data_IF_677115444378
#
_entry.id   IF_677115444378
#
_cell.length_a   1.000
_cell.length_b   1.000
_cell.length_c   1.000
_cell.angle_alpha   90.00
_cell.angle_beta   90.00
_cell.angle_gamma   90.00
#
_symmetry.space_group_name_H-M   'P 1'
#
loop_
_entity.id
_entity.type
_entity.pdbx_description
1 polymer ?
#
# COMPACT_ATOMS: atom_id res chain seq x y z
N UNK A 1 32.51 13.01 -24.25
CA UNK A 1 32.63 11.61 -23.13
C UNK A 1 32.51 12.56 -21.98
N UNK A 2 32.97 13.37 -21.24
CA UNK A 2 33.19 13.58 -19.76
C UNK A 2 32.05 14.53 -19.31
N UNK A 3 31.33 15.08 -20.30
CA UNK A 3 30.12 15.78 -19.89
C UNK A 3 28.97 14.27 -19.40
N UNK A 4 28.60 13.44 -20.40
CA UNK A 4 27.66 12.52 -20.18
C UNK A 4 28.02 11.62 -19.14
N UNK A 5 29.02 11.42 -18.73
CA UNK A 5 29.59 10.84 -17.56
C UNK A 5 29.02 11.67 -16.20
N UNK A 6 29.57 12.75 -15.89
CA UNK A 6 29.65 13.71 -15.36
C UNK A 6 27.54 14.07 -14.71
N UNK A 7 27.10 13.98 -15.82
CA UNK A 7 25.30 14.14 -16.01
C UNK A 7 25.09 12.66 -15.48
N UNK A 8 25.21 11.07 -15.80
CA UNK A 8 25.01 10.09 -15.56
C UNK A 8 25.03 10.15 -13.78
N UNK A 9 26.32 10.21 -13.51
CA UNK A 9 27.13 10.25 -11.86
C UNK A 9 25.84 10.99 -11.37
N UNK A 10 25.57 12.34 -11.40
CA UNK A 10 24.64 13.39 -10.92
C UNK A 10 23.00 12.06 -10.83
N UNK A 11 22.40 11.82 -12.18
CA UNK A 11 21.35 11.28 -12.06
C UNK A 11 21.69 10.11 -10.93
N UNK A 12 22.58 9.18 -10.90
CA UNK A 12 22.41 8.14 -10.31
C UNK A 12 22.84 8.55 -8.33
N UNK A 13 23.29 9.82 -8.32
CA UNK A 13 23.40 10.30 -7.01
C UNK A 13 21.72 10.27 -6.76
N UNK A 14 20.82 11.57 -7.25
CA UNK A 14 19.70 11.96 -7.46
C UNK A 14 18.75 11.03 -6.93
N UNK A 15 18.66 9.66 -7.86
CA UNK A 15 17.71 8.66 -7.82
C UNK A 15 18.34 8.01 -6.70
N UNK A 16 19.24 7.52 -5.68
CA UNK A 16 19.87 6.88 -4.59
C UNK A 16 19.11 7.82 -3.51
N UNK A 17 19.08 8.99 -3.80
CA UNK A 17 18.33 9.69 -2.76
C UNK A 17 16.75 10.07 -2.50
N UNK A 18 16.59 9.80 -3.76
CA UNK A 18 15.25 9.47 -4.09
C UNK A 18 14.54 8.28 -3.45
N UNK A 19 15.79 7.50 -3.53
CA UNK A 19 14.62 5.60 -3.04
C UNK A 19 15.03 5.66 -1.37
N UNK A 20 16.26 6.70 -0.66
CA UNK A 20 15.95 6.99 0.41
C UNK A 20 14.62 7.30 0.86
N UNK A 21 15.04 8.18 0.65
CA UNK A 21 13.31 9.11 0.45
C UNK A 21 11.66 8.63 0.52
N UNK A 22 12.08 7.15 -0.45
CA UNK A 22 10.68 6.78 -0.54
C UNK A 22 11.09 5.75 0.31
N UNK A 23 11.58 4.90 0.75
CA UNK A 23 11.72 3.92 1.75
C UNK A 23 11.74 4.58 3.27
N UNK A 24 11.73 5.93 3.99
CA UNK A 24 12.07 6.27 4.76
C UNK A 24 10.74 7.08 4.86
N UNK A 25 10.21 7.63 3.85
CA UNK A 25 8.37 7.81 4.01
C UNK A 25 7.67 6.45 4.44
N UNK A 26 7.50 5.17 3.58
CA UNK A 26 7.24 4.19 3.73
C UNK A 26 7.33 3.84 4.98
N UNK A 27 8.36 3.50 5.68
CA UNK A 27 8.68 3.19 7.34
C UNK A 27 7.72 4.19 8.16
N UNK A 28 7.95 5.16 7.85
CA UNK A 28 7.30 6.47 8.99
C UNK A 28 6.12 6.65 8.83
N UNK A 29 5.20 6.19 7.45
CA UNK A 29 3.86 5.86 7.60
C UNK A 29 3.27 4.62 8.43
N UNK A 30 4.06 3.33 8.09
CA UNK A 30 3.35 2.13 8.60
C UNK A 30 3.74 2.35 10.33
N UNK A 31 4.98 2.85 10.72
CA UNK A 31 5.05 3.41 12.04
C UNK A 31 3.82 4.19 12.72
N UNK A 32 3.68 4.97 12.18
CA UNK A 32 2.48 5.66 12.47
C UNK A 32 1.21 5.18 12.74
N UNK A 33 1.19 4.61 11.51
CA UNK A 33 -0.37 3.54 11.29
C UNK A 33 -0.34 2.92 12.78
N UNK A 34 1.05 1.74 12.86
CA UNK A 34 1.03 0.71 13.39
C UNK A 34 0.96 1.21 15.02
N UNK A 35 1.76 2.32 15.14
CA UNK A 35 1.50 3.60 17.14
C UNK A 35 0.06 4.09 16.84
N UNK A 36 -0.86 4.06 16.15
CA UNK A 36 -1.80 4.80 16.30
C UNK A 36 -2.64 3.26 17.05
N UNK A 37 -2.77 1.93 16.73
CA UNK A 37 -3.24 0.95 16.83
C UNK A 37 -2.97 0.15 18.17
N UNK A 38 -1.18 0.42 18.67
CA UNK A 38 -0.80 -0.05 19.63
C UNK A 38 -1.09 -0.42 20.80
N UNK A 39 -1.85 0.60 21.17
CA UNK A 39 -3.00 0.81 22.51
C UNK A 39 -4.20 -0.10 22.56
N UNK A 40 -4.46 -0.50 21.20
CA UNK A 40 -5.54 -1.16 21.24
C UNK A 40 -5.63 -3.20 20.88
N UNK A 41 -5.78 -3.49 21.93
CA UNK A 41 -5.31 -4.90 22.05
C UNK A 41 -6.65 -5.21 20.66
N UNK A 42 -6.03 -5.72 19.18
CA UNK A 42 -6.79 -6.62 18.82
C UNK A 42 -7.13 -6.32 17.29
N UNK A 43 -5.95 -5.60 16.70
CA UNK A 43 -5.94 -5.32 15.25
C UNK A 43 -4.56 -5.61 14.48
N UNK A 44 -4.94 -5.54 13.60
CA UNK A 44 -4.09 -6.21 12.65
C UNK A 44 -3.90 -5.49 11.79
N UNK A 45 -2.61 -5.27 11.26
CA UNK A 45 -1.97 -4.50 10.10
C UNK A 45 -1.55 -5.50 8.91
N UNK A 46 -2.40 -5.09 7.78
CA UNK A 46 -1.83 -5.82 6.70
C UNK A 46 -1.56 -5.25 5.85
N UNK A 47 -0.41 -5.44 5.22
CA UNK A 47 0.40 -4.66 3.74
C UNK A 47 0.26 -5.78 2.96
N UNK A 48 -0.13 -5.24 1.22
CA UNK A 48 0.20 -5.68 0.34
C UNK A 48 0.91 -4.97 -0.85
N UNK A 49 1.55 -5.36 -1.71
CA UNK A 49 2.28 -4.48 -3.24
C UNK A 49 1.53 -5.23 -3.99
N UNK A 50 0.46 -4.44 -4.97
CA UNK A 50 0.33 -4.85 -5.89
C UNK A 50 1.37 -3.92 -7.15
N UNK A 51 1.83 -5.00 -7.75
CA UNK A 51 3.26 -4.65 -8.92
C UNK A 51 2.19 -4.50 -10.59
N UNK A 52 2.33 -3.39 -11.20
CA UNK A 52 2.00 -3.04 -12.72
C UNK A 52 3.73 -3.09 -13.79
N UNK A 53 3.18 -3.06 -14.78
CA UNK A 53 4.84 -2.97 -15.64
C UNK A 53 5.55 -1.88 -15.28
N UNK A 54 5.04 -0.85 -15.47
CA UNK A 54 5.64 0.83 -14.81
C UNK A 54 5.42 1.43 -13.77
N UNK A 55 3.89 0.70 -13.05
CA UNK A 55 3.41 1.24 -11.69
C UNK A 55 3.23 0.68 -10.60
N UNK A 56 3.69 0.45 -9.58
CA UNK A 56 3.07 0.33 -8.53
C UNK A 56 2.14 0.56 -7.30
N UNK A 57 1.43 -0.32 -6.61
CA UNK A 57 0.49 0.46 -5.80
C UNK A 57 0.83 -0.78 -4.63
N UNK A 58 0.63 0.14 -3.34
CA UNK A 58 1.14 -0.40 -2.15
C UNK A 58 -0.46 -0.19 -1.46
N UNK A 59 -1.27 -1.25 -0.80
CA UNK A 59 -2.34 -1.47 0.02
C UNK A 59 -1.86 -1.64 1.34
N UNK A 60 -2.62 -0.80 2.05
CA UNK A 60 -2.02 -1.28 3.79
C UNK A 60 -3.98 -1.11 4.18
N UNK A 61 -3.71 -2.27 4.97
CA UNK A 61 -5.40 -2.31 5.69
C UNK A 61 -5.10 -2.31 7.17
N UNK A 62 -6.02 -2.09 7.74
CA UNK A 62 -6.19 -2.49 9.30
C UNK A 62 -7.18 -3.67 9.94
N UNK A 63 -7.08 -4.05 10.29
CA UNK A 63 -8.61 -4.92 10.42
C UNK A 63 -8.65 -4.89 11.95
N UNK A 64 -9.91 -5.25 12.46
CA UNK A 64 -10.28 -5.56 13.84
C UNK A 64 -9.88 -6.80 13.73
N UNK A 65 -10.00 -7.80 14.95
CA UNK A 65 -10.31 -9.06 15.22
C UNK A 65 -11.19 -9.96 14.82
N UNK A 66 -12.17 -9.68 14.15
CA UNK A 66 -13.29 -10.21 12.90
C UNK A 66 -12.96 -10.04 11.77
N UNK A 67 -11.63 -9.06 11.28
CA UNK A 67 -11.67 -9.25 9.83
C UNK A 67 -11.88 -7.67 9.36
N UNK A 68 -12.98 -6.84 10.24
CA UNK A 68 -13.62 -5.37 10.25
C UNK A 68 -12.50 -4.66 9.64
N UNK A 69 -12.77 -4.04 8.56
CA UNK A 69 -11.84 -2.49 7.63
C UNK A 69 -12.05 -1.43 8.93
N UNK A 70 -10.75 -1.21 9.56
CA UNK A 70 -11.23 -0.21 10.24
C UNK A 70 -10.30 1.09 9.57
N UNK A 71 -9.63 0.80 8.79
CA UNK A 71 -8.59 2.04 7.96
C UNK A 71 -7.70 1.36 6.52
N UNK A 72 -8.41 1.58 5.32
CA UNK A 72 -7.86 1.31 4.44
C UNK A 72 -7.22 2.32 3.67
N UNK A 73 -5.94 2.17 3.45
CA UNK A 73 -5.05 3.31 2.05
C UNK A 73 -4.34 2.44 1.02
N UNK A 74 -4.07 3.22 0.24
CA UNK A 74 -3.93 3.21 -0.87
C UNK A 74 -2.74 4.30 -1.18
N UNK A 75 -1.55 3.77 -1.69
CA UNK A 75 -0.15 4.43 -2.08
C UNK A 75 -0.51 3.86 -3.78
N UNK A 76 -0.42 5.02 -4.63
CA UNK A 76 -0.69 4.74 -6.08
C UNK A 76 -0.16 5.89 -6.88
N UNK A 77 0.92 5.27 -7.53
CA UNK A 77 1.92 6.61 -8.33
C UNK A 77 2.98 6.21 -9.08
N UNK A 78 3.71 6.91 -9.95
CA UNK A 78 4.43 6.70 -11.11
C UNK A 78 6.12 7.49 -10.11
N UNK A 79 5.76 8.25 -8.84
CA UNK A 79 6.88 9.69 -8.91
C UNK A 79 7.05 9.15 -7.18
N UNK A 80 8.21 10.12 -6.69
CA UNK A 80 8.59 9.79 -5.20
C UNK A 80 7.40 10.73 -4.55
N UNK A 81 7.01 11.36 -5.21
CA UNK A 81 5.72 13.20 -4.61
C UNK A 81 4.54 11.83 -4.30
N UNK A 82 4.43 10.45 -4.64
CA UNK A 82 3.08 10.00 -4.31
C UNK A 82 3.07 9.96 -2.93
N UNK A 83 1.37 9.53 -2.58
CA UNK A 83 1.15 9.51 -1.50
C UNK A 83 0.39 8.32 -0.68
N UNK A 84 0.31 8.32 0.37
CA UNK A 84 -0.86 7.07 1.23
C UNK A 84 -2.02 8.04 0.71
N UNK A 85 -3.38 7.50 0.43
CA UNK A 85 -4.20 8.02 0.25
C UNK A 85 -5.48 7.37 1.13
N UNK A 86 -6.05 7.71 1.64
CA UNK A 86 -7.63 6.86 2.69
C UNK A 86 -8.52 7.00 1.79
N UNK A 87 -9.14 5.27 1.70
CA UNK A 87 -10.10 5.31 0.79
C UNK A 87 -11.52 4.39 2.07
N UNK A 88 -11.93 5.68 2.13
CA UNK A 88 -12.80 5.30 3.34
C UNK A 88 -14.26 4.54 2.81
N UNK A 89 -14.41 4.15 1.88
CA UNK A 89 -15.22 3.69 1.20
C UNK A 89 -15.87 2.67 2.00
N UNK A 90 -15.05 1.72 2.76
CA UNK A 90 -14.75 0.68 3.34
C UNK A 90 -14.69 0.43 4.63
N UNK A 91 -14.71 1.25 5.02
CA UNK A 91 -14.31 1.45 6.66
C UNK A 91 -15.71 0.71 7.49
N UNK A 92 -15.65 0.11 8.39
CA UNK A 92 -16.69 -0.61 8.41
C UNK A 92 -17.01 -1.88 8.05
N UNK A 93 -16.40 -2.19 7.14
CA UNK A 93 -16.93 -3.41 6.18
C UNK A 93 -16.10 -4.84 6.39
N UNK A 94 -16.34 -5.85 6.32
CA UNK A 94 -15.82 -6.90 6.59
C UNK A 94 -14.93 -7.22 5.36
N UNK A 95 -13.46 -7.56 5.56
CA UNK A 95 -12.98 -7.98 4.78
C UNK A 95 -13.08 -9.69 4.14
N UNK A 96 -13.86 -9.86 3.11
CA UNK A 96 -14.38 -10.64 2.36
C UNK A 96 -14.70 -10.57 0.69
N UNK A 97 -14.92 -11.78 0.36
CA UNK A 97 -15.23 -11.64 -1.38
C UNK A 97 -16.34 -11.45 -1.50
N UNK A 98 -17.38 -10.51 -0.69
CA UNK A 98 -18.62 -9.81 -1.17
C UNK A 98 -17.73 -8.51 -1.53
N UNK A 99 -16.81 -7.97 -0.40
CA UNK A 99 -16.37 -6.84 -0.93
C UNK A 99 -15.14 -6.34 -2.37
N UNK A 100 -14.73 -8.13 -2.32
CA UNK A 100 -13.97 -8.40 -3.54
C UNK A 100 -15.22 -7.45 -4.93
N UNK A 101 -16.29 -7.77 -5.09
CA UNK A 101 -17.23 -7.32 -6.00
C UNK A 101 -17.77 -6.07 -5.98
N UNK A 102 -17.82 -5.58 -4.52
CA UNK A 102 -18.28 -4.26 -4.62
C UNK A 102 -16.83 -3.08 -5.18
N UNK A 103 -15.00 -3.83 -4.72
CA UNK A 103 -14.15 -3.17 -5.46
C UNK A 103 -14.14 -3.36 -6.96
N UNK A 104 -14.66 -4.47 -7.85
CA UNK A 104 -15.02 -4.39 -9.00
C UNK A 104 -15.69 -3.50 -9.80
N UNK A 105 -16.25 -2.51 -9.23
CA UNK A 105 -17.00 -1.32 -9.80
C UNK A 105 -16.12 0.25 -9.43
N UNK A 106 -14.85 0.14 -8.90
CA UNK A 106 -14.04 1.02 -9.22
C UNK A 106 -13.31 1.60 -10.24
N UNK A 107 -13.14 2.64 -10.24
CA UNK A 107 -12.40 3.12 -11.88
C UNK A 107 -11.04 2.71 -12.01
N UNK A 108 -10.29 2.16 -10.64
CA UNK A 108 -8.98 2.36 -10.73
C UNK A 108 -8.49 0.49 -10.80
N UNK A 109 -7.88 -0.06 -12.04
CA UNK A 109 -7.22 -1.24 -12.50
C UNK A 109 -6.25 -1.49 -11.32
N UNK A 110 -5.49 -0.38 -11.05
CA UNK A 110 -4.73 -0.72 -10.00
C UNK A 110 -5.07 -1.21 -8.70
N UNK A 111 -5.84 -0.34 -8.10
CA UNK A 111 -6.78 -0.50 -6.89
C UNK A 111 -7.70 -1.77 -6.79
N UNK A 112 -7.88 -2.23 -7.39
CA UNK A 112 -8.67 -3.54 -7.68
C UNK A 112 -7.59 -4.42 -7.63
N UNK A 113 -6.48 -4.43 -8.20
CA UNK A 113 -5.46 -5.64 -8.18
C UNK A 113 -5.14 -5.69 -6.96
N UNK A 114 -4.87 -4.95 -6.41
CA UNK A 114 -4.24 -4.63 -4.65
C UNK A 114 -4.77 -5.14 -3.76
N UNK A 115 -6.41 -4.94 -4.14
CA UNK A 115 -6.86 -5.10 -3.25
C UNK A 115 -7.46 -6.73 -3.31
N UNK A 116 -7.73 -7.55 -4.63
CA UNK A 116 -8.14 -8.26 -5.16
C UNK A 116 -6.76 -9.71 -4.28
N UNK A 117 -5.38 -9.14 -4.53
CA UNK A 117 -4.11 -9.62 -3.66
C UNK A 117 -4.44 -9.72 -2.47
N UNK A 118 -4.61 -9.22 -1.45
CA UNK A 118 -4.27 -8.33 -0.08
C UNK A 118 -5.61 -9.59 0.14
N UNK A 119 -6.90 -9.33 -0.27
CA UNK A 119 -7.92 -10.42 -0.15
C UNK A 119 -7.65 -11.77 -0.09
N UNK A 120 -7.27 -12.41 -0.80
CA UNK A 120 -6.62 -13.80 -1.62
C UNK A 120 -5.65 -13.90 -0.75
N UNK A 121 -4.91 -13.15 -0.74
CA UNK A 121 -3.55 -13.73 0.37
C UNK A 121 -3.84 -14.09 1.75
N UNK A 122 -4.75 -13.23 2.25
CA UNK A 122 -5.13 -13.12 3.70
C UNK A 122 -6.56 -14.76 3.96
N UNK A 123 -7.18 -14.90 2.84
CA UNK A 123 -7.84 -16.28 3.09
C UNK A 123 -7.12 -17.73 2.52
N UNK A 124 -5.65 -17.56 2.24
CA UNK A 124 -4.84 -18.63 2.17
C UNK A 124 -4.58 -18.43 3.49
N UNK A 125 -3.87 -18.08 4.03
CA UNK A 125 -3.72 -17.74 5.26
C UNK A 125 -4.60 -18.25 6.63
N UNK A 126 -5.66 -17.83 6.37
CA UNK A 126 -6.90 -18.59 6.99
C UNK A 126 -7.15 -20.25 6.89
N UNK A 127 -6.90 -20.62 5.44
CA UNK A 127 -7.13 -22.50 5.14
C UNK A 127 -5.83 -23.00 5.72
N UNK A 128 -4.79 -22.60 6.44
CA UNK A 128 -4.41 -23.42 6.92
C UNK A 128 -4.02 -24.00 8.31
#
# INVERSE_FOLDING_TARGET
>A
MGSIAILATVIILLQSVFSLYQVQYYNRFVRNLAKKYRGNKGYDLITDVAKHLFTSAVIVVVTDINGVIMELYFYSGLTIFSKFKRFEKFDGEKLDNELVSLMDQEKSSLKKKAFKQLVMKRMEAITI
#
